data_IF_800120263515
#
_entry.id   IF_800120263515
#
_cell.length_a   1.000
_cell.length_b   1.000
_cell.length_c   1.000
_cell.angle_alpha   90.00
_cell.angle_beta   90.00
_cell.angle_gamma   90.00
#
_symmetry.space_group_name_H-M   'P 1'
#
loop_
_entity.id
_entity.type
_entity.pdbx_description
1 polymer ?
#
# COMPACT_ATOMS: atom_id res chain seq x y z
N UNK A 1 -16.77 49.65 40.21
CA UNK A 1 -17.21 48.90 40.22
C UNK A 1 -17.61 48.01 39.40
N UNK A 2 -16.71 48.16 37.57
CA UNK A 2 -16.80 47.51 36.31
C UNK A 2 -15.67 46.43 36.41
N UNK A 3 -14.92 46.19 37.23
CA UNK A 3 -13.77 44.69 37.02
C UNK A 3 -13.59 43.94 37.30
N UNK A 4 -15.04 43.72 38.85
CA UNK A 4 -15.22 41.95 38.70
C UNK A 4 -16.18 41.38 37.85
N UNK A 5 -16.60 41.87 36.36
CA UNK A 5 -17.18 41.01 35.43
C UNK A 5 -16.91 41.02 34.31
N UNK A 6 -15.51 41.50 34.22
CA UNK A 6 -14.70 41.23 32.94
C UNK A 6 -14.36 39.71 32.29
N UNK A 7 -14.12 39.12 33.70
CA UNK A 7 -13.74 37.22 33.33
C UNK A 7 -15.55 36.49 32.62
N UNK A 8 -16.22 36.92 33.08
CA UNK A 8 -17.54 36.75 32.42
C UNK A 8 -18.04 37.09 31.47
N UNK A 9 -17.88 38.37 30.76
CA UNK A 9 -17.71 39.18 29.91
C UNK A 9 -16.08 38.37 28.81
N UNK A 10 -15.16 37.79 29.26
CA UNK A 10 -14.35 37.07 28.22
C UNK A 10 -14.97 35.80 28.40
N UNK A 11 -15.70 35.24 28.59
CA UNK A 11 -16.23 33.63 28.67
C UNK A 11 -17.48 34.13 27.50
N UNK A 12 -18.03 34.92 27.87
CA UNK A 12 -19.28 34.99 26.65
C UNK A 12 -18.60 35.19 25.60
N UNK A 13 -17.32 36.18 25.18
CA UNK A 13 -16.80 36.64 24.16
C UNK A 13 -15.85 35.43 23.50
N UNK A 14 -15.47 34.44 23.92
CA UNK A 14 -14.78 33.34 23.41
C UNK A 14 -15.67 32.31 23.63
N UNK A 15 -16.67 32.42 23.04
CA UNK A 15 -18.20 31.54 22.66
C UNK A 15 -18.06 30.64 23.72
N UNK A 16 -17.36 30.50 25.44
CA UNK A 16 -17.47 29.32 26.29
C UNK A 16 -16.34 28.37 26.22
N UNK A 17 -15.43 28.55 25.13
CA UNK A 17 -14.67 27.40 24.72
C UNK A 17 -14.83 26.21 24.26
N UNK A 18 -16.63 26.07 24.01
CA UNK A 18 -16.95 24.75 23.74
C UNK A 18 -16.56 24.31 22.21
N UNK A 19 -16.74 25.19 21.20
CA UNK A 19 -15.68 24.62 20.05
C UNK A 19 -14.25 24.04 19.99
N UNK A 20 -13.93 24.71 21.00
CA UNK A 20 -11.90 23.95 21.20
C UNK A 20 -11.77 22.98 21.95
N UNK A 21 -13.02 22.67 22.91
CA UNK A 21 -12.82 21.50 23.68
C UNK A 21 -13.43 20.73 23.04
N UNK A 22 -14.37 20.75 21.92
CA UNK A 22 -14.68 19.73 21.01
C UNK A 22 -14.46 19.36 20.20
N UNK A 23 -13.05 20.26 19.58
CA UNK A 23 -11.88 20.28 18.47
C UNK A 23 -10.80 19.14 19.17
N UNK A 24 -10.31 19.24 20.29
CA UNK A 24 -9.63 18.95 21.11
C UNK A 24 -9.59 17.53 21.14
N UNK A 25 -10.78 17.30 22.07
CA UNK A 25 -11.61 16.09 22.95
C UNK A 25 -12.02 14.81 21.24
N UNK A 26 -12.23 15.31 20.23
CA UNK A 26 -13.09 14.60 19.97
C UNK A 26 -12.62 14.31 17.92
N UNK A 27 -12.07 15.79 17.76
CA UNK A 27 -11.95 15.72 16.65
C UNK A 27 -10.00 15.60 16.34
N UNK A 28 -9.24 16.42 17.14
CA UNK A 28 -7.51 15.89 16.87
C UNK A 28 -7.36 14.25 17.36
N UNK A 29 -8.09 13.29 18.18
CA UNK A 29 -7.70 12.41 18.67
C UNK A 29 -8.30 11.09 17.75
N UNK A 30 -9.88 11.67 16.64
CA UNK A 30 -10.16 11.05 15.31
C UNK A 30 -9.54 11.26 14.51
N UNK A 31 -8.77 12.10 13.96
CA UNK A 31 -7.72 12.69 12.82
C UNK A 31 -6.60 12.19 13.38
N UNK A 32 -6.02 11.76 14.11
CA UNK A 32 -4.93 10.95 14.93
C UNK A 32 -4.80 9.43 14.99
N UNK A 33 -5.88 8.86 15.36
CA UNK A 33 -6.09 7.37 14.50
C UNK A 33 -6.65 7.19 13.05
N UNK A 34 -7.41 8.48 12.80
CA UNK A 34 -7.56 8.08 11.35
C UNK A 34 -5.96 7.96 10.25
N UNK A 35 -4.89 8.59 10.53
CA UNK A 35 -3.77 8.59 9.95
C UNK A 35 -2.85 7.70 10.41
N UNK A 36 -2.76 7.08 11.68
CA UNK A 36 -1.77 6.34 12.08
C UNK A 36 -2.38 4.73 11.77
N UNK A 37 -3.61 4.79 11.96
CA UNK A 37 -3.91 3.43 11.67
C UNK A 37 -4.59 2.97 10.35
N UNK A 38 -5.28 3.95 9.60
CA UNK A 38 -6.22 4.08 8.26
C UNK A 38 -4.78 4.36 7.15
N UNK A 39 -3.84 5.07 7.34
CA UNK A 39 -3.05 5.19 6.77
C UNK A 39 -1.63 4.48 6.79
N UNK A 40 -1.20 5.24 8.13
CA UNK A 40 0.10 4.09 8.41
C UNK A 40 0.29 2.89 8.47
N UNK A 41 -1.16 2.10 8.81
CA UNK A 41 -0.90 0.64 9.21
C UNK A 41 -1.24 0.04 7.68
N UNK A 42 -1.99 0.59 6.70
CA UNK A 42 -2.71 -0.30 5.72
C UNK A 42 -2.47 0.42 4.33
N UNK A 43 -2.33 1.38 4.36
CA UNK A 43 -1.26 1.92 2.82
C UNK A 43 -0.03 1.24 3.02
N UNK A 44 0.71 2.06 3.93
CA UNK A 44 2.10 2.04 3.55
C UNK A 44 2.88 0.11 3.75
N UNK A 45 1.94 -0.37 4.42
CA UNK A 45 2.37 -1.96 5.14
C UNK A 45 1.61 -2.98 4.32
N UNK A 46 0.37 -2.68 3.58
CA UNK A 46 -0.67 -3.53 2.86
C UNK A 46 -0.32 -3.15 1.35
N UNK A 47 -0.45 -2.18 0.79
CA UNK A 47 -0.64 -1.90 -0.35
C UNK A 47 1.02 -1.80 -0.83
N UNK A 48 1.71 -1.19 -0.26
CA UNK A 48 3.16 -0.70 -0.63
C UNK A 48 3.98 -2.40 -0.65
N UNK A 49 3.36 -3.09 0.46
CA UNK A 49 4.33 -4.68 0.01
C UNK A 49 3.79 -5.34 -0.66
N UNK A 50 2.28 -5.13 -1.37
CA UNK A 50 1.95 -5.89 -1.85
C UNK A 50 1.94 -5.87 -3.25
N UNK A 51 2.01 -4.49 -3.77
CA UNK A 51 2.90 -4.13 -5.18
C UNK A 51 4.50 -4.16 -5.07
N UNK A 52 5.20 -4.16 -4.66
CA UNK A 52 6.50 -4.79 -4.57
C UNK A 52 6.57 -6.25 -4.64
N UNK A 53 5.56 -6.61 -3.71
CA UNK A 53 6.39 -8.31 -3.68
C UNK A 53 5.70 -8.64 -5.71
N UNK A 54 4.64 -7.95 -5.89
CA UNK A 54 3.96 -8.40 -7.19
C UNK A 54 5.31 -8.23 -8.41
N UNK A 55 6.37 -7.04 -7.69
CA UNK A 55 7.03 -6.35 -9.09
C UNK A 55 8.18 -7.38 -8.85
N UNK A 56 8.61 -7.93 -7.61
CA UNK A 56 9.84 -8.55 -7.40
C UNK A 56 9.36 -9.96 -8.17
N UNK A 57 8.45 -10.75 -8.06
CA UNK A 57 8.06 -12.17 -8.62
C UNK A 57 8.14 -12.04 -9.84
N UNK A 58 7.76 -10.90 -10.83
CA UNK A 58 7.45 -10.38 -12.03
C UNK A 58 8.88 -10.70 -12.59
N UNK A 59 9.59 -10.00 -11.79
CA UNK A 59 11.44 -10.05 -12.21
C UNK A 59 12.75 -10.94 -11.83
N UNK A 60 12.32 -11.92 -11.16
CA UNK A 60 12.12 -13.18 -10.61
C UNK A 60 11.81 -14.44 -11.64
N UNK A 61 10.64 -13.97 -12.12
CA UNK A 61 10.26 -14.79 -13.45
C UNK A 61 10.85 -14.82 -14.42
N UNK A 62 11.10 -13.41 -15.06
CA UNK A 62 11.85 -12.65 -16.25
C UNK A 62 13.16 -13.29 -16.18
N UNK A 63 13.68 -12.89 -14.74
CA UNK A 63 15.02 -13.54 -14.79
C UNK A 63 15.72 -15.05 -14.77
N UNK A 64 14.07 -15.83 -14.32
CA UNK A 64 14.24 -17.19 -14.37
C UNK A 64 14.49 -17.76 -16.34
N UNK A 65 13.66 -16.93 -16.63
CA UNK A 65 12.93 -17.27 -18.16
C UNK A 65 14.32 -16.80 -19.00
N UNK A 66 14.95 -15.69 -18.32
CA UNK A 66 15.72 -15.23 -19.61
C UNK A 66 17.01 -16.18 -19.65
N UNK A 67 17.57 -16.82 -19.43
CA UNK A 67 18.53 -17.80 -19.64
C UNK A 67 18.06 -18.73 -21.08
N UNK A 68 16.52 -19.07 -21.19
CA UNK A 68 15.92 -19.73 -21.98
C UNK A 68 16.51 -18.85 -23.43
N UNK A 69 16.31 -17.53 -23.56
CA UNK A 69 16.12 -16.43 -24.36
C UNK A 69 17.61 -16.67 -24.84
N UNK A 70 18.71 -17.57 -24.41
CA UNK A 70 20.26 -17.22 -24.88
C UNK A 70 20.56 -16.88 -26.66
N UNK A 71 19.66 -17.19 -27.47
CA UNK A 71 19.93 -17.01 -28.57
C UNK A 71 20.73 -18.16 -29.40
N UNK A 72 20.63 -19.11 -28.30
CA UNK A 72 21.77 -20.18 -29.00
C UNK A 72 20.08 -21.25 -29.74
N UNK A 73 19.96 -21.21 -31.36
CA UNK A 73 19.34 -22.02 -32.20
C UNK A 73 19.29 -23.46 -31.74
N UNK A 74 20.16 -23.98 -31.31
CA UNK A 74 20.62 -25.25 -30.67
C UNK A 74 19.70 -25.54 -29.54
N UNK A 75 19.44 -24.92 -28.74
CA UNK A 75 18.83 -25.09 -27.74
C UNK A 75 17.33 -25.52 -27.95
N UNK A 76 16.84 -24.07 -29.14
CA UNK A 76 15.17 -24.08 -29.65
C UNK A 76 14.98 -25.54 -30.29
N UNK A 77 16.26 -26.21 -30.86
CA UNK A 77 16.27 -27.19 -31.94
C UNK A 77 15.97 -28.62 -31.43
N UNK A 78 16.82 -28.46 -29.91
CA UNK A 78 16.47 -29.75 -28.86
C UNK A 78 15.10 -29.70 -28.09
N UNK A 79 14.64 -28.47 -27.64
CA UNK A 79 13.01 -28.27 -27.44
C UNK A 79 12.31 -29.04 -28.61
N UNK A 80 11.80 -28.02 -29.78
CA UNK A 80 11.29 -28.43 -30.73
C UNK A 80 11.20 -30.44 -30.88
N UNK A 81 12.35 -30.79 -30.93
CA UNK A 81 13.03 -32.54 -30.97
C UNK A 81 12.13 -33.37 -29.72
N UNK A 82 12.26 -32.71 -29.00
CA UNK A 82 11.63 -33.53 -27.58
C UNK A 82 10.38 -33.36 -27.88
N UNK A 83 9.44 -32.07 -27.99
CA UNK A 83 8.11 -32.12 -28.24
C UNK A 83 7.35 -32.84 -29.18
N UNK A 84 8.12 -33.06 -30.35
CA UNK A 84 7.76 -33.52 -31.44
C UNK A 84 7.66 -35.26 -30.78
N UNK A 85 8.48 -35.79 -30.08
CA UNK A 85 8.52 -36.93 -29.66
C UNK A 85 7.74 -37.51 -29.06
N UNK A 86 7.61 -36.28 -27.81
CA UNK A 86 6.50 -36.45 -26.93
C UNK A 86 4.73 -36.35 -27.55
N UNK A 87 4.84 -35.63 -28.22
CA UNK A 87 3.57 -35.20 -29.29
C UNK A 87 3.02 -36.88 -29.72
N UNK A 88 4.18 -37.67 -30.51
CA UNK A 88 4.04 -38.75 -31.21
C UNK A 88 3.92 -39.80 -30.27
N UNK A 89 4.45 -40.01 -29.17
CA UNK A 89 4.16 -40.85 -28.32
C UNK A 89 2.73 -40.87 -27.35
N UNK A 90 2.28 -39.40 -26.81
CA UNK A 90 1.07 -39.25 -26.71
C UNK A 90 -0.27 -39.77 -27.54
N UNK A 91 0.18 -39.71 -28.72
CA UNK A 91 -0.71 -39.95 -29.97
C UNK A 91 -0.82 -41.23 -30.32
N UNK A 92 0.06 -42.41 -30.01
CA UNK A 92 0.57 -43.67 -30.62
C UNK A 92 0.24 -44.57 -29.22
#
# INVERSE_FOLDING_TARGET
>A
MRSKWEWAYQLSLNKWYVDELYNSLIIQPGRLLSTHLLWGLFDQNVIDRAVNTTGAVARSVGNTIRPFQNGLIQNYALIFTIGTFLILWYMT
#
